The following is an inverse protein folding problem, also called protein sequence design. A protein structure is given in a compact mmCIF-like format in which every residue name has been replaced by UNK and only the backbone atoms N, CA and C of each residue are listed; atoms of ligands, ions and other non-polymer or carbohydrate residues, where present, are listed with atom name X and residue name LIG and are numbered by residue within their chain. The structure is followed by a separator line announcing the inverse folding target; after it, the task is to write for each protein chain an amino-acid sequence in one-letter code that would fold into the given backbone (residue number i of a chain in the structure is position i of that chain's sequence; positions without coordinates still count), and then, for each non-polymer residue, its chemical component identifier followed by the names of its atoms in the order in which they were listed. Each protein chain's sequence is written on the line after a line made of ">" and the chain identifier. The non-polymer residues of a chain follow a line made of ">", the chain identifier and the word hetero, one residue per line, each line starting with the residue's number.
data_IF_964175883178
#
_entry.id   IF_964175883178
#
_cell.length_a   1.000
_cell.length_b   1.000
_cell.length_c   1.000
_cell.angle_alpha   90.00
_cell.angle_beta   90.00
_cell.angle_gamma   90.00
#
_symmetry.space_group_name_H-M   'P 1'
#
loop_
_entity.id
_entity.type
_entity.pdbx_description
1 polymer ?
#
# COMPACT_ATOMS: atom_id res chain seq x y z
N UNK A 1 16.38 16.94 2.90
CA UNK A 1 15.52 15.96 3.25
C UNK A 1 14.39 16.61 3.78
N UNK A 2 12.97 16.66 2.78
CA UNK A 2 11.89 17.28 3.16
C UNK A 2 10.74 16.64 2.05
N UNK A 3 11.30 16.04 0.85
CA UNK A 3 10.26 15.23 -0.65
C UNK A 3 9.82 13.60 0.10
N UNK A 4 10.92 13.26 0.89
CA UNK A 4 10.76 11.85 1.25
C UNK A 4 9.53 11.43 2.34
N UNK A 5 9.14 13.01 3.41
CA UNK A 5 7.73 12.87 4.25
C UNK A 5 6.44 13.22 3.24
N UNK A 6 6.76 14.37 2.72
CA UNK A 6 5.58 14.72 1.68
C UNK A 6 4.90 13.68 0.79
N UNK A 7 5.67 12.67 -0.03
CA UNK A 7 5.49 11.22 -0.47
C UNK A 7 5.03 10.27 0.08
N UNK A 8 5.35 10.11 1.32
CA UNK A 8 4.84 9.35 2.33
C UNK A 8 3.88 9.85 2.82
N UNK A 9 3.27 10.85 3.11
CA UNK A 9 2.14 11.23 3.63
C UNK A 9 1.21 11.02 2.79
N UNK A 10 1.47 11.67 1.65
CA UNK A 10 0.67 11.33 -0.34
C UNK A 10 0.40 9.79 -0.47
N UNK A 11 0.94 9.25 -0.01
CA UNK A 11 0.87 7.33 -0.21
C UNK A 11 0.12 7.00 0.47
N UNK A 12 -0.29 7.65 2.30
CA UNK A 12 -0.60 7.29 3.18
C UNK A 12 -2.44 7.83 2.97
N UNK A 13 -2.49 9.37 2.32
CA UNK A 13 -3.72 9.74 2.12
C UNK A 13 -4.34 8.90 0.81
N UNK A 14 -3.87 8.77 0.66
CA UNK A 14 -4.31 7.79 -1.20
C UNK A 14 -4.60 6.29 -0.62
N UNK A 15 -3.84 5.83 0.19
CA UNK A 15 -4.42 4.66 0.64
C UNK A 15 -5.62 4.72 1.20
N UNK A 16 -5.79 5.47 2.01
CA UNK A 16 -6.87 5.90 3.04
C UNK A 16 -7.83 6.30 2.24
N UNK A 17 -8.02 6.83 0.96
CA UNK A 17 -8.75 6.87 0.06
C UNK A 17 -9.48 5.52 -0.38
N UNK A 18 -8.84 4.96 -0.99
CA UNK A 18 -8.93 3.35 -0.84
C UNK A 18 -9.45 2.56 -0.21
N UNK A 19 -9.05 2.92 1.05
CA UNK A 19 -9.97 1.93 2.10
C UNK A 19 -11.75 2.48 2.62
N UNK A 20 -11.38 4.23 1.89
CA UNK A 20 -12.89 4.60 2.17
C UNK A 20 -14.29 4.31 1.05
N UNK A 21 -13.10 4.06 0.00
CA UNK A 21 -13.75 3.55 -1.39
C UNK A 21 -14.34 1.78 -1.02
N UNK A 22 -13.45 1.29 -0.53
CA UNK A 22 -14.08 -0.42 -0.50
C UNK A 22 -15.63 -0.33 0.29
N UNK A 23 -15.68 0.06 1.43
CA UNK A 23 -16.53 0.70 2.61
C UNK A 23 -17.86 0.99 1.59
N UNK A 24 -18.11 1.32 0.19
CA UNK A 24 -19.02 2.12 -0.41
C UNK A 24 -19.16 1.71 -1.64
N UNK A 25 -18.34 1.13 -2.53
CA UNK A 25 -18.01 0.09 -3.65
C UNK A 25 -17.14 -0.78 -3.77
N UNK A 26 -17.39 -2.04 -4.41
CA UNK A 26 -16.25 -2.78 -4.89
C UNK A 26 -15.09 -1.96 -5.57
N UNK A 27 -13.91 -2.17 -5.25
CA UNK A 27 -12.95 -1.48 -6.27
C UNK A 27 -12.74 -2.43 -7.22
N UNK A 28 -12.21 -1.67 -8.37
CA UNK A 28 -11.90 -2.63 -9.61
C UNK A 28 -10.62 -2.77 -9.01
N UNK A 29 -10.11 -4.17 -9.76
CA UNK A 29 -8.44 -5.03 -9.95
C UNK A 29 -7.71 -3.65 -10.10
N UNK A 30 -7.62 -2.78 -10.98
CA UNK A 30 -6.94 -1.71 -11.34
C UNK A 30 -6.50 -0.87 -10.06
N UNK A 31 -7.32 -0.12 -9.58
CA UNK A 31 -7.57 0.46 -7.85
C UNK A 31 -7.15 -0.83 -7.00
N UNK A 32 -7.25 -1.82 -6.94
CA UNK A 32 -6.46 -2.29 -5.52
C UNK A 32 -5.11 -2.52 -6.41
N UNK A 33 -4.70 -3.20 -7.08
CA UNK A 33 -3.43 -2.89 -7.70
C UNK A 33 -2.07 -1.37 -7.39
N UNK A 34 -2.83 -0.63 -7.82
CA UNK A 34 -2.63 0.97 -7.25
C UNK A 34 -2.58 1.28 -5.64
N UNK A 35 -3.23 0.79 -5.12
CA UNK A 35 -3.36 0.75 -3.58
C UNK A 35 -2.02 -0.11 -3.27
N UNK A 36 -1.76 -1.20 -3.77
CA UNK A 36 -0.65 -2.33 -3.15
C UNK A 36 0.34 -2.08 -3.58
N UNK A 37 0.86 -0.82 -4.51
CA UNK A 37 1.67 -0.39 -5.11
C UNK A 37 2.02 0.80 -3.99
N UNK A 38 0.74 1.83 -3.48
CA UNK A 38 1.23 2.60 -3.01
C UNK A 38 1.85 2.14 -1.53
N UNK A 39 0.76 1.58 -0.76
CA UNK A 39 1.40 0.38 0.34
C UNK A 39 3.27 0.04 0.78
N UNK A 40 4.07 0.06 -0.84
CA UNK A 40 5.37 -0.55 -0.54
C UNK A 40 6.44 1.07 -0.25
N UNK A 41 5.40 2.01 -1.12
CA UNK A 41 6.41 3.67 -0.84
C UNK A 41 6.22 3.81 0.54
N UNK A 42 4.90 3.94 1.61
CA UNK A 42 4.98 4.10 2.88
C UNK A 42 5.69 3.15 3.61
N UNK A 43 6.32 2.28 3.46
CA UNK A 43 7.11 1.25 3.98
C UNK A 43 8.73 2.02 3.82
N UNK A 44 8.67 2.70 2.98
CA UNK A 44 10.01 3.15 2.19
C UNK A 44 10.68 2.58 1.12
N UNK A 45 9.59 1.73 0.72
CA UNK A 45 10.30 1.19 -0.75
C UNK A 45 9.63 1.34 -2.20
N UNK A 46 10.42 1.46 -3.21
CA UNK A 46 9.70 1.99 -4.54
C UNK A 46 9.03 0.88 -5.07
N UNK A 47 9.49 -0.54 -4.60
CA UNK A 47 8.75 -2.07 -5.31
C UNK A 47 8.81 -2.65 -4.22
N UNK A 48 7.75 -4.27 -4.50
CA UNK A 48 8.01 -5.15 -3.39
C UNK A 48 9.04 -6.00 -3.13
N UNK A 49 10.10 -6.04 -3.83
CA UNK A 49 11.55 -6.49 -4.01
C UNK A 49 12.36 -5.89 -3.11
N UNK A 50 12.24 -4.43 -3.24
CA UNK A 50 13.02 -3.44 -2.49
C UNK A 50 12.57 -3.83 -1.17
N UNK A 51 11.04 -3.89 -0.72
CA UNK A 51 10.44 -3.80 0.29
C UNK A 51 11.18 -5.55 1.46
N UNK A 52 11.23 -6.04 0.31
CA UNK A 52 11.75 -7.34 1.20
C UNK A 52 12.91 -7.78 1.05
N UNK A 53 13.60 -6.34 0.50
CA UNK A 53 15.60 -6.39 0.77
C UNK A 53 15.75 -5.81 2.00
N UNK A 54 14.83 -5.25 2.72
CA UNK A 54 14.80 -4.35 4.16
C UNK A 54 14.98 -5.06 5.04
N UNK A 55 14.62 -6.77 4.98
CA UNK A 55 14.75 -7.26 6.09
C UNK A 55 14.30 -7.60 7.11
N UNK A 56 13.20 -6.47 7.19
CA UNK A 56 12.36 -6.29 8.63
C UNK A 56 11.14 -7.21 8.31
N UNK A 57 11.25 -8.42 9.37
CA UNK A 57 10.16 -9.68 9.07
C UNK A 57 8.49 -9.26 9.51
N UNK A 58 8.43 -7.93 10.52
CA UNK A 58 6.76 -7.89 10.87
C UNK A 58 6.75 -6.58 10.01
N UNK A 59 7.46 -6.10 9.76
CA UNK A 59 7.21 -5.04 8.65
C UNK A 59 6.79 -5.98 6.81
N UNK A 60 7.50 -6.49 6.94
CA UNK A 60 7.01 -7.59 5.55
C UNK A 60 5.77 -8.28 5.87
N UNK A 61 5.63 -8.98 6.82
CA UNK A 61 4.28 -10.13 7.16
C UNK A 61 3.16 -8.49 7.53
N UNK A 62 3.12 -7.41 7.97
CA UNK A 62 2.40 -6.59 7.69
C UNK A 62 1.84 -6.15 6.36
N UNK A 63 2.58 -5.67 5.47
CA UNK A 63 2.59 -5.33 3.94
C UNK A 63 1.90 -7.04 3.46
N UNK A 64 2.28 -8.08 4.08
CA UNK A 64 1.90 -8.90 3.26
C UNK A 64 0.37 -9.29 3.37
N UNK A 65 0.05 -9.07 4.88
CA UNK A 65 -1.88 -9.02 4.98
C UNK A 65 -2.36 -7.87 4.76
N UNK A 66 -1.97 -6.56 4.94
CA UNK A 66 -2.70 -5.55 4.50
C UNK A 66 -2.80 -5.72 2.61
N UNK A 67 -1.70 -5.78 1.62
CA UNK A 67 -1.88 -6.14 0.55
C UNK A 67 -2.81 -7.54 0.26
N UNK A 68 -2.77 -8.43 1.17
CA UNK A 68 -3.88 -9.53 0.49
C UNK A 68 -5.72 -8.60 1.21
N UNK A 69 -5.12 -8.12 2.11
CA UNK A 69 -7.00 -7.79 1.80
C UNK A 69 -7.51 -6.69 0.81
N UNK A 70 -6.43 -5.94 0.32
CA UNK A 70 -6.86 -4.73 -0.94
C UNK A 70 -6.90 -5.61 -1.77
N UNK A 71 -6.07 -6.63 -2.18
CA UNK A 71 -6.84 -7.37 -3.57
C UNK A 71 -8.04 -8.43 -3.56
N UNK A 72 -8.08 -8.77 -2.25
CA UNK A 72 -9.43 -9.35 -1.91
C UNK A 72 -10.45 -8.51 -2.23
N UNK A 73 -10.72 -7.59 -1.46
CA UNK A 73 -11.98 -6.23 -1.77
C UNK A 73 -12.21 -6.19 -3.26
N UNK A 74 -11.00 -6.34 -4.20
CA UNK A 74 -11.59 -6.32 -5.50
C UNK A 74 -11.66 -7.98 -6.57
N UNK A 75 -11.24 -8.72 -5.25
CA UNK A 75 -12.13 -10.08 -6.00
C UNK A 75 -13.94 -10.03 -5.81
#
# INVERSE_FOLDING_TARGET
>A
MLTQTSDKFSAFISLNRYFTLIETTKPTRQQAEKAAALLCRIYGAENEKELFQLGDPELIATYKEIKHEILKAAM
#
